data_IF_467355584890
#
_entry.id   IF_467355584890
#
_cell.length_a   1.000
_cell.length_b   1.000
_cell.length_c   1.000
_cell.angle_alpha   90.00
_cell.angle_beta   90.00
_cell.angle_gamma   90.00
#
_symmetry.space_group_name_H-M   'P 1'
#
loop_
_entity.id
_entity.type
_entity.pdbx_description
1 polymer ?
#
# COMPACT_ATOMS: atom_id res chain seq x y z
N UNK A 1 -3.47 14.82 -21.67
CA UNK A 1 -4.69 14.82 -20.08
C UNK A 1 -5.45 13.39 -20.88
N UNK A 2 -5.84 13.12 -21.84
CA UNK A 2 -6.83 12.38 -22.17
C UNK A 2 -6.52 11.03 -22.37
N UNK A 3 -5.37 10.51 -22.40
CA UNK A 3 -4.66 8.94 -22.66
C UNK A 3 -4.37 8.56 -21.51
N UNK A 4 -4.41 9.56 -19.96
CA UNK A 4 -4.19 9.27 -18.64
C UNK A 4 -5.13 8.59 -17.86
N UNK A 5 -6.53 9.28 -18.15
CA UNK A 5 -7.82 9.57 -17.87
C UNK A 5 -8.15 8.02 -18.45
N UNK A 6 -7.92 7.42 -19.89
CA UNK A 6 -8.18 5.90 -20.44
C UNK A 6 -7.29 5.18 -19.44
N UNK A 7 -6.26 5.10 -19.44
CA UNK A 7 -5.56 4.34 -18.69
C UNK A 7 -5.88 3.91 -17.10
N UNK A 8 -6.19 5.01 -16.33
CA UNK A 8 -6.48 5.39 -14.53
C UNK A 8 -8.18 4.71 -14.63
N UNK A 9 -8.77 4.67 -15.93
CA UNK A 9 -10.38 3.69 -15.71
C UNK A 9 -10.25 2.45 -15.95
N UNK A 10 -9.42 1.42 -16.83
CA UNK A 10 -8.94 0.34 -17.44
C UNK A 10 -8.67 -0.39 -16.26
N UNK A 11 -7.49 0.64 -15.76
CA UNK A 11 -6.70 0.26 -14.24
C UNK A 11 -7.77 -0.44 -13.10
N UNK A 12 -9.09 0.56 -13.06
CA UNK A 12 -9.58 0.70 -12.17
C UNK A 12 -10.48 -0.57 -12.65
N UNK A 13 -11.00 -0.81 -13.53
CA UNK A 13 -12.00 -1.94 -14.09
C UNK A 13 -11.03 -3.48 -13.83
N UNK A 14 -10.04 -3.04 -13.93
CA UNK A 14 -8.80 -4.20 -13.89
C UNK A 14 -8.79 -5.01 -12.66
N UNK A 15 -8.56 -4.06 -11.46
CA UNK A 15 -8.55 -3.90 -9.98
C UNK A 15 -9.72 -4.33 -9.53
N UNK A 16 -10.92 -3.90 -10.23
CA UNK A 16 -12.07 -4.35 -9.25
C UNK A 16 -12.05 -5.64 -9.74
N UNK A 17 -11.87 -6.06 -10.92
CA UNK A 17 -12.07 -7.45 -11.11
C UNK A 17 -10.81 -8.47 -10.51
N UNK A 18 -10.01 -7.94 -10.37
CA UNK A 18 -9.16 -8.78 -9.64
C UNK A 18 -9.58 -9.03 -7.93
N UNK A 19 -9.89 -7.55 -7.39
CA UNK A 19 -9.98 -7.60 -6.39
C UNK A 19 -11.82 -8.49 -6.09
N UNK A 20 -12.10 -8.89 -6.80
CA UNK A 20 -13.12 -9.94 -6.74
C UNK A 20 -13.15 -11.11 -7.06
N UNK A 21 -12.43 -11.70 -7.51
CA UNK A 21 -11.15 -12.54 -8.09
C UNK A 21 -11.33 -13.39 -6.54
N UNK A 22 -10.02 -12.32 -6.11
CA UNK A 22 -9.03 -12.74 -4.76
C UNK A 22 -10.32 -12.72 -3.82
N UNK A 23 -11.03 -11.90 -3.16
CA UNK A 23 -11.76 -12.30 -2.25
C UNK A 23 -12.86 -13.20 -2.37
N UNK A 24 -13.24 -13.77 -3.77
CA UNK A 24 -13.85 -15.25 -3.85
C UNK A 24 -12.44 -16.28 -3.17
N UNK A 25 -11.85 -16.14 -3.81
CA UNK A 25 -10.34 -17.04 -2.93
C UNK A 25 -10.11 -17.14 -1.65
N UNK A 26 -10.01 -16.33 -0.73
CA UNK A 26 -9.77 -16.73 0.53
C UNK A 26 -11.07 -16.90 1.64
N UNK A 27 -10.56 -17.96 2.10
CA UNK A 27 -11.42 -18.40 3.39
C UNK A 27 -11.11 -17.70 4.40
N UNK A 28 -11.69 -16.28 4.55
CA UNK A 28 -11.23 -15.31 5.81
C UNK A 28 -12.65 -15.75 6.23
N UNK A 29 -12.43 -16.04 7.53
CA UNK A 29 -13.35 -15.34 8.57
C UNK A 29 -13.83 -13.82 8.58
N UNK A 30 -14.66 -13.20 9.06
CA UNK A 30 -15.17 -12.10 9.25
C UNK A 30 -14.61 -11.45 9.94
N UNK A 31 -13.80 -12.18 11.14
CA UNK A 31 -12.97 -11.40 11.86
C UNK A 31 -11.71 -11.01 11.48
N UNK A 32 -11.24 -12.26 10.62
CA UNK A 32 -9.77 -11.69 10.03
C UNK A 32 -9.91 -10.70 8.85
N UNK A 33 -10.98 -10.51 8.30
CA UNK A 33 -11.33 -9.44 7.19
C UNK A 33 -11.10 -8.12 7.49
N UNK A 34 -11.55 -7.85 9.13
CA UNK A 34 -11.68 -6.69 10.07
C UNK A 34 -10.33 -6.35 10.42
N UNK A 35 -9.59 -7.41 10.72
CA UNK A 35 -8.29 -6.54 11.30
C UNK A 35 -7.39 -6.52 10.08
N UNK A 36 -7.88 -7.36 8.84
CA UNK A 36 -7.19 -7.00 7.66
C UNK A 36 -7.26 -5.10 7.04
N UNK A 37 -8.58 -4.86 7.47
CA UNK A 37 -9.12 -3.52 6.67
C UNK A 37 -8.90 -3.00 7.95
N UNK A 38 -8.48 -2.94 9.03
CA UNK A 38 -8.11 -2.22 10.20
C UNK A 38 -6.19 -2.17 9.67
N UNK A 39 -5.92 -2.88 9.70
CA UNK A 39 -4.49 -2.73 9.59
C UNK A 39 -3.99 -2.27 8.22
N UNK A 40 -4.67 -2.27 7.42
CA UNK A 40 -4.41 -1.44 6.01
C UNK A 40 -4.57 -0.29 5.83
N UNK A 41 -5.82 0.29 6.64
CA UNK A 41 -6.34 1.68 7.01
C UNK A 41 -5.40 2.48 8.13
N UNK A 42 -4.81 1.54 9.17
CA UNK A 42 -3.66 1.75 9.70
C UNK A 42 -2.67 2.13 8.65
N UNK A 43 -1.80 1.20 8.28
CA UNK A 43 -0.77 1.15 7.62
C UNK A 43 -1.00 2.16 6.29
N UNK A 44 -1.97 2.50 5.42
CA UNK A 44 -2.02 3.03 4.67
C UNK A 44 -2.06 4.91 5.36
N UNK A 45 -2.40 4.74 6.18
CA UNK A 45 -2.05 6.02 6.63
C UNK A 45 -1.25 6.51 7.40
N UNK A 46 -0.86 5.34 7.85
CA UNK A 46 0.78 5.87 8.36
C UNK A 46 1.57 5.99 6.94
N UNK A 47 2.11 5.41 6.16
CA UNK A 47 2.86 5.95 4.86
C UNK A 47 2.33 7.16 4.62
N UNK A 48 0.73 7.50 4.53
CA UNK A 48 0.96 8.65 4.02
C UNK A 48 1.71 9.53 4.67
N UNK A 49 1.17 9.49 5.96
CA UNK A 49 1.67 10.61 6.94
C UNK A 49 3.31 10.76 6.52
N UNK A 50 4.16 9.77 6.90
CA UNK A 50 5.45 9.90 7.05
C UNK A 50 5.52 9.84 5.58
N UNK A 51 4.51 9.68 4.24
CA UNK A 51 5.04 10.54 2.97
C UNK A 51 5.00 12.15 3.05
N UNK A 52 3.86 12.55 3.40
CA UNK A 52 4.14 13.77 3.64
C UNK A 52 4.80 14.26 4.75
N UNK A 53 5.12 14.05 5.99
CA UNK A 53 6.52 13.72 6.59
C UNK A 53 7.68 14.52 5.70
N UNK A 54 8.16 13.19 4.78
CA UNK A 54 9.33 13.18 4.29
C UNK A 54 9.32 14.60 3.09
N UNK A 55 8.48 14.78 2.71
CA UNK A 55 8.49 15.78 1.68
C UNK A 55 8.78 16.83 2.48
N UNK A 56 8.82 17.19 3.64
CA UNK A 56 9.11 18.31 4.55
C UNK A 56 10.43 18.72 5.11
N UNK A 57 10.99 17.05 4.94
CA UNK A 57 12.45 17.10 5.49
C UNK A 57 13.27 17.60 4.16
N UNK A 58 13.08 17.52 3.21
CA UNK A 58 14.13 17.82 1.36
C UNK A 58 15.19 16.61 1.71
N UNK A 59 15.94 17.07 0.63
CA UNK A 59 17.00 16.10 -0.22
C UNK A 59 18.20 15.83 1.21
N UNK A 60 18.58 14.84 1.60
CA UNK A 60 19.20 14.18 2.37
C UNK A 60 20.98 14.87 1.40
N UNK A 61 21.93 15.58 1.91
CA UNK A 61 23.10 15.67 1.42
C UNK A 61 24.19 14.75 2.50
N UNK A 62 25.06 14.09 1.72
CA UNK A 62 25.95 13.36 2.76
C UNK A 62 26.48 14.25 3.75
N UNK A 63 26.75 15.47 4.14
CA UNK A 63 27.42 16.33 4.75
C UNK A 63 26.95 16.25 5.56
N UNK A 64 25.33 16.33 5.96
CA UNK A 64 24.71 16.71 7.11
C UNK A 64 23.35 15.70 7.30
N UNK A 65 24.25 14.18 7.20
CA UNK A 65 23.49 12.73 8.09
C UNK A 65 22.54 12.80 9.20
N UNK A 66 23.60 12.92 9.88
CA UNK A 66 23.50 13.23 11.65
C UNK A 66 22.04 14.31 11.89
N UNK A 67 22.57 15.28 11.34
CA UNK A 67 21.17 16.52 11.10
C UNK A 67 20.04 16.33 11.60
N UNK A 68 20.17 15.42 9.87
CA UNK A 68 19.10 14.57 9.57
C UNK A 68 18.10 13.66 9.71
N UNK A 69 19.14 12.80 10.80
CA UNK A 69 18.32 11.93 11.57
C UNK A 69 17.63 12.16 12.61
N UNK A 70 18.27 13.60 13.20
CA UNK A 70 17.91 14.40 14.39
C UNK A 70 16.13 14.98 13.93
N UNK A 71 15.94 15.32 12.68
CA UNK A 71 15.07 16.07 12.08
C UNK A 71 13.91 15.25 11.72
N UNK A 72 13.81 14.07 11.14
CA UNK A 72 13.14 12.66 11.35
C UNK A 72 12.78 12.62 12.27
N UNK A 73 13.46 12.61 13.75
CA UNK A 73 13.22 12.09 15.14
C UNK A 73 12.30 13.61 15.40
N UNK A 74 12.34 14.56 15.46
CA UNK A 74 11.66 15.60 15.77
C UNK A 74 10.80 16.13 15.12
N UNK A 75 9.95 15.80 13.64
CA UNK A 75 8.92 16.14 12.81
C UNK A 75 8.01 15.29 13.66
N UNK A 76 6.86 16.14 13.70
CA UNK A 76 5.85 15.45 14.73
C UNK A 76 5.09 14.49 13.48
N UNK A 77 4.73 14.69 12.05
CA UNK A 77 4.05 14.40 11.32
C UNK A 77 4.85 13.02 10.69
N UNK A 78 6.02 13.18 10.77
CA UNK A 78 6.64 11.38 11.09
C UNK A 78 6.64 10.65 11.84
N UNK A 79 6.63 11.11 13.36
CA UNK A 79 6.49 10.35 14.30
C UNK A 79 5.15 10.07 14.51
N UNK A 80 4.03 10.47 14.29
CA UNK A 80 2.74 9.99 13.67
C UNK A 80 2.22 9.16 13.14
N UNK A 81 3.29 9.51 11.94
CA UNK A 81 2.88 8.15 10.76
C UNK A 81 3.65 6.92 11.54
N UNK A 82 5.00 7.16 11.63
CA UNK A 82 5.51 5.79 12.14
C UNK A 82 4.96 5.23 13.58
N UNK A 83 4.44 5.79 14.37
CA UNK A 83 3.52 5.33 15.00
C UNK A 83 2.32 4.70 14.50
N UNK A 84 1.42 5.26 13.61
CA UNK A 84 0.75 4.70 13.15
C UNK A 84 1.18 3.33 11.81
N UNK A 85 1.60 3.41 11.50
CA UNK A 85 2.62 2.52 10.51
C UNK A 85 2.90 1.24 11.31
N UNK A 86 3.45 1.62 12.42
CA UNK A 86 3.99 0.46 13.59
C UNK A 86 2.81 -0.55 13.84
N UNK A 87 1.74 0.32 14.20
CA UNK A 87 0.28 -0.27 14.54
C UNK A 87 0.22 -0.98 13.87
N UNK A 88 0.04 -0.48 12.38
CA UNK A 88 -0.15 -1.20 11.40
C UNK A 88 0.29 -2.63 10.98
N UNK A 89 1.69 -2.53 11.12
CA UNK A 89 2.41 -3.74 11.09
C UNK A 89 2.12 -4.70 12.46
N UNK A 90 2.47 -4.38 13.27
CA UNK A 90 1.85 -5.02 15.00
C UNK A 90 0.22 -5.90 14.64
N UNK A 91 -1.23 -5.46 13.76
CA UNK A 91 -1.84 -6.13 13.52
C UNK A 91 -1.80 -6.55 12.69
N UNK A 92 -0.45 -6.54 11.62
CA UNK A 92 -0.30 -7.28 10.35
C UNK A 92 0.22 -8.60 10.61
N UNK A 93 1.11 -8.79 11.84
CA UNK A 93 1.99 -9.52 12.42
C UNK A 93 0.56 -10.43 13.24
N UNK A 94 -0.13 -9.91 13.77
CA UNK A 94 -1.01 -10.57 14.38
C UNK A 94 -2.01 -11.95 13.64
N UNK A 95 -2.01 -10.85 12.12
CA UNK A 95 -3.12 -11.48 10.74
C UNK A 95 -2.08 -12.52 10.63
N UNK A 96 -0.84 -12.63 10.36
CA UNK A 96 0.58 -13.25 9.97
C UNK A 96 -0.19 -14.83 11.06
N UNK A 97 0.13 -14.78 12.36
CA UNK A 97 -0.64 -15.90 13.19
C UNK A 97 -1.96 -16.24 12.69
N UNK A 98 -2.64 -16.29 12.24
CA UNK A 98 -4.29 -16.68 11.93
C UNK A 98 -4.35 -17.11 10.53
N UNK A 99 -3.76 -16.38 10.06
CA UNK A 99 -3.94 -16.64 8.30
C UNK A 99 -2.68 -17.11 7.60
N UNK A 100 -2.79 -18.38 6.57
CA UNK A 100 -1.97 -18.49 6.02
C UNK A 100 -1.06 -17.28 5.12
N UNK A 101 0.33 -17.68 4.38
CA UNK A 101 1.05 -16.92 4.02
C UNK A 101 0.70 -16.70 2.63
N UNK A 102 0.01 -18.17 2.16
CA UNK A 102 -0.68 -17.96 0.74
C UNK A 102 -1.63 -17.11 0.09
N UNK A 103 -2.43 -16.98 1.63
CA UNK A 103 -3.92 -16.33 1.37
C UNK A 103 -3.61 -14.66 1.69
N UNK A 104 -2.69 -14.35 2.32
CA UNK A 104 -1.79 -13.08 2.59
C UNK A 104 -1.43 -12.18 1.16
N UNK A 105 -0.86 -13.06 0.62
CA UNK A 105 0.31 -12.36 -0.92
C UNK A 105 -0.61 -12.20 -1.84
N UNK A 106 -2.14 -12.43 -2.16
CA UNK A 106 -2.83 -11.48 -2.72
C UNK A 106 -3.72 -10.76 -1.72
N UNK A 107 -3.89 -10.75 -0.67
CA UNK A 107 -4.15 -9.48 -0.06
C UNK A 107 -3.60 -8.33 0.14
N UNK A 108 -1.99 -8.43 0.55
CA UNK A 108 -1.29 -7.82 0.71
C UNK A 108 -0.91 -6.91 -0.85
N UNK A 109 -1.04 -7.64 -1.90
CA UNK A 109 -0.71 -7.15 -3.35
C UNK A 109 -1.69 -6.23 -3.39
N UNK A 110 -3.32 -6.40 -3.07
CA UNK A 110 -4.58 -5.36 -3.02
C UNK A 110 -4.27 -4.03 -1.90
N UNK A 111 -3.61 -4.24 -1.12
CA UNK A 111 -3.01 -3.25 0.13
C UNK A 111 -2.23 -2.12 -0.97
N UNK A 112 -1.41 -3.05 -1.65
CA UNK A 112 -0.25 -1.81 -2.41
C UNK A 112 -1.21 -1.03 -3.32
N UNK A 113 -1.72 -1.95 -4.10
CA UNK A 113 -2.69 -1.38 -5.30
C UNK A 113 -3.32 0.32 -4.57
N UNK A 114 -4.26 -0.09 -3.56
CA UNK A 114 -4.84 0.80 -3.17
C UNK A 114 -3.62 2.32 -2.60
N UNK A 115 -2.48 1.56 -2.04
CA UNK A 115 -1.76 2.77 -1.67
C UNK A 115 -1.37 3.46 -2.54
N UNK A 116 -1.17 2.86 -4.04
CA UNK A 116 -0.33 3.44 -5.32
C UNK A 116 -1.62 4.41 -5.74
N UNK A 117 -2.85 3.88 -5.52
CA UNK A 117 -4.18 4.93 -5.70
C UNK A 117 -4.54 6.03 -5.35
N UNK A 118 -3.91 5.87 -4.08
CA UNK A 118 -4.31 7.47 -2.89
C UNK A 118 -3.30 7.87 -3.22
N UNK A 119 -1.95 7.51 -3.19
CA UNK A 119 -0.29 8.46 -3.56
C UNK A 119 -1.11 9.02 -4.47
N UNK A 120 -1.41 8.56 -5.76
CA UNK A 120 -2.15 9.33 -7.18
C UNK A 120 -3.09 10.30 -6.68
N UNK A 121 -4.25 10.14 -6.06
CA UNK A 121 -5.27 10.79 -5.85
C UNK A 121 -4.39 11.91 -4.45
N UNK A 122 -4.12 12.05 -3.80
CA UNK A 122 -3.69 12.84 -2.47
C UNK A 122 -1.89 13.85 -3.19
N UNK A 123 -1.58 13.22 -3.31
CA UNK A 123 0.03 13.83 -3.97
C UNK A 123 -0.49 14.40 -5.71
N UNK A 124 -0.79 13.90 -6.27
CA UNK A 124 -1.29 14.24 -7.64
C UNK A 124 -0.05 13.71 -8.08
N UNK A 125 0.79 12.62 -7.99
CA UNK A 125 1.74 11.91 -8.56
C UNK A 125 1.40 11.96 -9.83
N UNK A 126 2.34 12.37 -11.06
CA UNK A 126 1.96 11.40 -12.41
C UNK A 126 2.79 10.46 -11.85
N UNK A 127 1.99 8.98 -12.32
CA UNK A 127 2.34 8.08 -12.57
C UNK A 127 2.95 7.65 -14.38
N UNK A 128 4.28 7.20 -14.06
CA UNK A 128 4.46 6.46 -15.28
C UNK A 128 4.13 5.49 -15.99
N UNK A 129 4.22 5.47 -17.31
CA UNK A 129 3.47 4.01 -17.63
C UNK A 129 4.40 2.93 -17.40
N UNK A 130 5.43 3.16 -16.61
CA UNK A 130 6.48 2.10 -16.62
C UNK A 130 5.44 1.41 -14.87
N UNK A 131 4.99 2.60 -13.91
CA UNK A 131 4.58 2.23 -12.93
C UNK A 131 3.12 1.21 -13.16
N UNK A 132 2.25 1.51 -14.40
CA UNK A 132 0.97 0.96 -14.39
C UNK A 132 1.41 -0.66 -14.84
N UNK A 133 2.21 -0.37 -16.13
CA UNK A 133 2.69 -1.43 -16.73
C UNK A 133 3.35 -2.46 -15.21
N UNK A 134 3.94 -2.29 -14.38
CA UNK A 134 4.50 -3.15 -13.25
C UNK A 134 3.63 -3.60 -12.62
N UNK A 135 2.17 -2.42 -11.93
CA UNK A 135 1.32 -3.04 -11.49
C UNK A 135 0.47 -4.10 -11.57
N UNK A 136 0.33 -3.51 -13.37
CA UNK A 136 -0.66 -4.82 -14.10
C UNK A 136 0.08 -6.24 -13.95
N UNK A 137 1.73 -5.96 -14.48
CA UNK A 137 2.47 -7.66 -13.98
C UNK A 137 2.05 -7.79 -12.53
N UNK A 138 2.28 -7.51 -11.46
CA UNK A 138 1.67 -7.42 -10.14
C UNK A 138 0.33 -8.10 -10.08
N UNK A 139 -0.41 -7.98 -10.56
CA UNK A 139 -1.85 -8.11 -10.67
C UNK A 139 -1.77 -9.70 -10.93
N UNK A 140 -1.46 -9.94 -12.73
CA UNK A 140 -1.42 -10.93 -12.81
C UNK A 140 -0.74 -12.29 -12.55
N UNK A 141 0.57 -11.74 -11.80
CA UNK A 141 0.92 -12.81 -11.13
C UNK A 141 0.28 -13.60 -9.79
N UNK A 142 -0.16 -12.34 -8.98
CA UNK A 142 -1.69 -12.18 -8.39
C UNK A 142 -2.98 -13.56 -8.36
N UNK A 143 -3.08 -13.01 -9.94
CA UNK A 143 -4.50 -13.88 -10.38
C UNK A 143 -4.15 -15.30 -10.60
N UNK A 144 -2.58 -15.27 -11.32
CA UNK A 144 -1.91 -16.46 -11.24
C UNK A 144 -1.77 -17.51 -10.35
N UNK A 145 -1.23 -16.99 -9.22
CA UNK A 145 -1.22 -17.85 -7.84
C UNK A 145 -2.81 -18.14 -7.07
N UNK A 146 -3.45 -17.49 -7.32
CA UNK A 146 -4.77 -17.55 -6.62
C UNK A 146 -5.64 -18.68 -7.79
N UNK A 147 -5.41 -18.85 -8.79
CA UNK A 147 -5.72 -19.63 -10.13
C UNK A 147 -5.23 -21.26 -9.66
N UNK A 148 -4.49 -21.27 -8.84
CA UNK A 148 -3.52 -22.45 -9.19
C UNK A 148 -3.99 -23.04 -7.71
N UNK A 149 -4.74 -23.04 -6.81
CA UNK A 149 -5.40 -23.32 -5.54
C UNK A 149 -7.06 -23.43 -5.90
#
# INVERSE_FOLDING_TARGET
MLSVCAATVDCWGFASTALKQILKGLPVNFQEFAFFLMSIAAGTGGQFFLKTGAQKLGRVNAGNFSGHVLSIATTPELLIGLVFYGMGAILYILLLTRVKLSVLGPAVALQYVFAVLMGKFIFGESLPLTRIAGMGLIICGVVLLVSRD
#
